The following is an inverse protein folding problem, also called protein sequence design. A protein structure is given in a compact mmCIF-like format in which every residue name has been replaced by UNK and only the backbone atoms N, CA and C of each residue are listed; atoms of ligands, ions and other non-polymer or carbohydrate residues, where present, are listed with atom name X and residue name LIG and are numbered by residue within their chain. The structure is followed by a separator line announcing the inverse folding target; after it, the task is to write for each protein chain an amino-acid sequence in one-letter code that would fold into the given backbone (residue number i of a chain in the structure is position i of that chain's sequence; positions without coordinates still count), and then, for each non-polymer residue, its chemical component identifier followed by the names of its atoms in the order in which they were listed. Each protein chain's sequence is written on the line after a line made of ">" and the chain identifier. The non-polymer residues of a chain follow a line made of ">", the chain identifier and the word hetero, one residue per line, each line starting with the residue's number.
data_IF_007117786621
#
_entry.id   IF_007117786621
#
_cell.length_a   1.000
_cell.length_b   1.000
_cell.length_c   1.000
_cell.angle_alpha   90.00
_cell.angle_beta   90.00
_cell.angle_gamma   90.00
#
_symmetry.space_group_name_H-M   'P 1'
#
loop_
_entity.id
_entity.type
_entity.pdbx_description
1 polymer ?
#
# COMPACT_ATOMS: atom_id res chain seq x y z
N UNK A 1 1.02 -18.83 -0.88
CA UNK A 1 1.12 -17.43 -2.08
C UNK A 1 2.12 -16.98 -2.65
N UNK A 2 2.47 -16.66 -3.63
CA UNK A 2 3.99 -15.97 -3.66
C UNK A 2 4.21 -14.75 -3.47
N UNK A 3 3.06 -13.50 -3.70
CA UNK A 3 3.50 -12.32 -2.81
C UNK A 3 2.28 -11.87 -2.16
N UNK A 4 2.69 -11.31 -0.78
CA UNK A 4 1.86 -10.53 0.22
C UNK A 4 2.11 -9.05 0.03
N UNK A 5 1.13 -8.18 -0.05
CA UNK A 5 1.66 -6.93 -0.43
C UNK A 5 0.49 -6.22 0.64
N UNK A 6 1.61 -5.53 1.25
CA UNK A 6 1.02 -4.70 2.44
C UNK A 6 1.42 -3.10 2.33
N UNK A 7 0.50 -2.50 2.01
CA UNK A 7 0.34 -0.72 1.79
C UNK A 7 -1.12 -0.36 1.62
N UNK A 8 -1.12 1.07 1.02
CA UNK A 8 -2.79 1.56 0.71
C UNK A 8 -2.81 1.08 -0.38
N UNK A 9 -4.49 0.92 -0.11
CA UNK A 9 -5.41 0.82 -1.42
C UNK A 9 -6.13 2.16 -0.60
N UNK A 10 -6.13 3.23 -2.45
CA UNK A 10 -6.25 4.54 -1.91
C UNK A 10 -7.27 4.99 -3.35
N UNK A 11 -7.49 6.83 -2.81
CA UNK A 11 -7.65 7.55 -4.11
C UNK A 11 -6.70 8.58 -4.31
N UNK A 12 -6.43 8.75 -5.25
CA UNK A 12 -5.18 9.96 -5.56
C UNK A 12 -6.39 11.01 -6.92
N UNK A 13 -5.74 12.11 -6.96
CA UNK A 13 -5.87 13.33 -7.77
C UNK A 13 -4.39 14.10 -8.18
N UNK A 14 -4.52 13.78 -9.56
CA UNK A 14 -3.53 14.41 -10.64
C UNK A 14 -3.39 16.05 -10.58
N UNK A 15 -2.79 16.40 -10.54
CA UNK A 15 -2.46 17.66 -11.40
C UNK A 15 -0.86 17.75 -11.97
N UNK A 16 -0.94 17.81 -13.37
CA UNK A 16 0.18 18.03 -14.44
C UNK A 16 0.02 19.46 -15.48
N UNK A 17 1.13 19.92 -15.88
CA UNK A 17 1.12 20.58 -16.89
C UNK A 17 0.43 20.09 -18.17
N UNK A 18 0.18 19.14 -18.43
CA UNK A 18 -0.50 18.44 -19.59
C UNK A 18 -2.65 17.87 -19.01
N UNK A 19 -2.84 17.89 -18.03
CA UNK A 19 -4.36 17.96 -17.79
C UNK A 19 -4.55 17.61 -15.75
N UNK A 20 -5.57 17.39 -15.39
CA UNK A 20 -6.09 17.21 -14.18
C UNK A 20 -6.83 16.02 -13.81
N UNK A 21 -7.02 14.93 -13.23
CA UNK A 21 -7.66 14.43 -12.32
C UNK A 21 -8.16 14.32 -11.14
N UNK A 22 -9.56 14.05 -11.44
CA UNK A 22 -10.28 13.93 -10.20
C UNK A 22 -9.64 12.81 -8.81
N UNK A 23 -10.64 12.14 -8.17
CA UNK A 23 -10.38 11.18 -7.29
C UNK A 23 -10.29 9.83 -8.64
N UNK A 24 -9.46 9.22 -8.36
CA UNK A 24 -8.98 8.46 -9.29
C UNK A 24 -8.35 7.08 -8.36
N UNK A 25 -8.71 5.54 -8.16
CA UNK A 25 -7.76 4.35 -7.79
C UNK A 25 -6.26 4.54 -8.04
N UNK A 26 -5.61 4.67 -6.37
CA UNK A 26 -4.24 4.98 -6.58
C UNK A 26 -3.60 4.39 -5.05
N UNK A 27 -2.81 4.41 -4.77
CA UNK A 27 -2.03 3.43 -3.20
C UNK A 27 -0.92 2.27 -4.29
N UNK A 28 -0.28 2.24 -3.06
CA UNK A 28 1.04 1.49 -3.45
C UNK A 28 0.87 0.03 -3.49
N UNK A 29 -0.53 -0.83 -2.77
CA UNK A 29 -0.88 -1.98 -3.10
C UNK A 29 -1.57 -2.15 -3.75
N UNK A 30 -2.52 -1.33 -4.16
CA UNK A 30 -3.31 -1.53 -5.78
C UNK A 30 -2.23 -1.89 -6.61
N UNK A 31 -1.36 -0.64 -7.24
CA UNK A 31 -0.25 -0.86 -8.37
C UNK A 31 0.39 -1.79 -8.30
N UNK A 32 1.18 -2.36 -7.05
CA UNK A 32 1.84 -3.72 -7.14
C UNK A 32 0.78 -4.78 -7.51
N UNK A 33 -0.44 -4.99 -6.93
CA UNK A 33 -1.54 -5.68 -6.68
C UNK A 33 -1.33 -6.38 -8.64
N UNK A 34 -1.72 -4.78 -8.95
CA UNK A 34 -2.27 -5.09 -10.44
C UNK A 34 -1.07 -5.23 -11.42
N UNK A 35 0.34 -4.55 -10.91
CA UNK A 35 1.84 -5.07 -11.60
C UNK A 35 2.03 -7.04 -11.40
N UNK A 36 1.86 -7.11 -10.11
CA UNK A 36 1.98 -8.51 -10.29
C UNK A 36 0.94 -9.50 -11.03
N UNK A 37 -0.34 -9.04 -11.16
CA UNK A 37 -1.15 -9.88 -11.94
C UNK A 37 -0.84 -9.48 -13.26
N UNK A 38 -0.33 -8.63 -14.20
CA UNK A 38 0.26 -8.65 -15.61
C UNK A 38 1.76 -9.53 -15.89
N UNK A 39 2.62 -9.39 -14.36
CA UNK A 39 3.53 -10.60 -14.30
C UNK A 39 3.03 -12.08 -14.02
N UNK A 40 1.59 -12.62 -14.39
CA UNK A 40 0.77 -13.54 -13.75
C UNK A 40 1.47 -14.03 -11.77
N UNK A 41 1.91 -13.15 -11.50
CA UNK A 41 2.24 -13.40 -9.94
C UNK A 41 1.25 -13.75 -8.94
N UNK A 42 0.91 -14.80 -8.42
CA UNK A 42 -0.19 -14.92 -7.71
C UNK A 42 0.08 -14.00 -6.44
N UNK A 43 -0.84 -12.99 -6.15
CA UNK A 43 -0.33 -12.16 -4.78
C UNK A 43 -1.47 -12.17 -4.06
N UNK A 44 -1.49 -11.40 -3.04
CA UNK A 44 -2.87 -10.86 -2.15
C UNK A 44 -2.23 -9.49 -1.23
N UNK A 45 -3.16 -8.78 -1.18
CA UNK A 45 -3.09 -7.83 -0.42
C UNK A 45 -3.54 -7.54 1.24
N UNK A 46 -3.03 -6.99 1.92
CA UNK A 46 -3.59 -6.45 3.21
C UNK A 46 -3.19 -4.84 2.92
N UNK A 47 -4.73 -4.65 3.50
CA UNK A 47 -5.07 -3.06 3.26
C UNK A 47 -5.91 -2.61 4.38
N UNK A 48 -6.67 -1.44 4.23
CA UNK A 48 -7.85 -0.69 4.92
C UNK A 48 -8.28 0.31 3.95
N UNK A 49 -9.77 0.28 3.68
CA UNK A 49 -10.45 1.01 3.02
C UNK A 49 -11.49 1.54 3.93
N UNK A 50 -11.95 2.71 3.20
CA UNK A 50 -13.29 3.34 4.29
C UNK A 50 -14.80 2.54 3.51
N UNK A 51 -15.95 2.94 3.32
CA UNK A 51 -17.14 2.76 3.30
C UNK A 51 -17.61 3.05 1.49
N UNK A 52 -16.55 4.66 1.79
CA UNK A 52 -16.86 5.13 -0.06
C UNK A 52 -15.59 4.51 -0.62
N UNK A 53 -15.02 3.17 -0.88
CA UNK A 53 -14.68 2.67 -2.23
C UNK A 53 -15.21 1.78 -2.53
N UNK A 54 -15.09 1.76 -4.16
CA UNK A 54 -16.30 1.30 -5.04
C UNK A 54 -15.98 0.44 -5.26
N UNK A 55 -17.03 -0.50 -5.31
CA UNK A 55 -16.97 -2.11 -5.44
C UNK A 55 -16.38 -2.69 -6.78
N UNK A 56 -16.77 -1.78 -7.80
CA UNK A 56 -15.96 -1.83 -9.01
C UNK A 56 -14.34 -2.32 -8.66
N UNK A 57 -13.51 -1.36 -8.01
CA UNK A 57 -12.29 -1.30 -8.25
C UNK A 57 -11.96 -2.69 -7.23
N UNK A 58 -12.61 -3.16 -6.39
CA UNK A 58 -12.09 -4.26 -5.53
C UNK A 58 -12.95 -5.42 -6.75
N UNK A 59 -13.85 -5.44 -7.66
CA UNK A 59 -13.98 -6.38 -8.65
C UNK A 59 -12.81 -6.65 -9.02
N UNK A 60 -12.07 -5.59 -9.51
CA UNK A 60 -11.07 -5.23 -10.94
C UNK A 60 -9.92 -5.92 -10.37
N UNK A 61 -9.50 -5.54 -8.74
CA UNK A 61 -8.89 -6.65 -8.61
C UNK A 61 -8.57 -7.99 -8.17
N UNK A 62 -9.78 -8.09 -7.99
CA UNK A 62 -10.49 -9.63 -8.15
C UNK A 62 -10.14 -10.68 -8.79
N UNK A 63 -10.98 -10.12 -10.23
CA UNK A 63 -11.01 -10.51 -11.68
C UNK A 63 -9.21 -10.82 -12.20
N UNK A 64 -8.31 -9.93 -11.74
CA UNK A 64 -7.11 -9.96 -12.11
C UNK A 64 -6.36 -10.96 -11.16
N UNK A 65 -7.46 -11.71 -10.61
CA UNK A 65 -6.72 -12.32 -9.52
C UNK A 65 -5.64 -12.62 -8.47
N UNK A 66 -5.74 -11.25 -7.84
CA UNK A 66 -5.31 -10.85 -7.07
C UNK A 66 -6.10 -10.83 -5.55
N UNK A 67 -5.53 -11.74 -4.71
CA UNK A 67 -6.24 -12.38 -3.44
C UNK A 67 -6.69 -11.01 -2.50
N UNK A 68 -7.54 -10.28 -2.49
CA UNK A 68 -8.22 -9.18 -1.21
C UNK A 68 -8.85 -9.56 -0.05
N UNK A 69 -8.63 -10.92 0.52
CA UNK A 69 -9.41 -11.25 1.35
C UNK A 69 -8.66 -10.44 2.67
N UNK A 70 -7.65 -9.63 2.59
CA UNK A 70 -6.91 -9.09 3.58
C UNK A 70 -7.23 -7.49 3.89
N UNK A 71 -8.35 -7.08 2.39
CA UNK A 71 -8.78 -5.46 2.35
C UNK A 71 -9.53 -5.58 3.74
N UNK A 72 -9.44 -4.77 4.57
CA UNK A 72 -10.65 -4.36 6.01
C UNK A 72 -11.21 -2.95 5.38
N UNK A 73 -12.48 -3.18 5.80
CA UNK A 73 -13.81 -2.01 4.94
C UNK A 73 -13.60 -1.26 6.38
N UNK A 74 -13.83 -0.51 6.39
CA UNK A 74 -14.47 0.25 7.59
C UNK A 74 -15.93 1.02 7.40
N UNK A 75 -16.93 0.65 7.20
CA UNK A 75 -17.97 1.70 6.96
C UNK A 75 -17.99 2.47 7.10
N UNK A 76 -18.01 3.09 8.18
CA UNK A 76 -18.41 4.68 8.65
C UNK A 76 -16.94 5.23 8.31
N UNK A 77 -16.05 4.90 7.91
CA UNK A 77 -14.85 5.71 7.56
C UNK A 77 -14.53 5.96 5.83
N UNK A 78 -13.82 6.62 5.52
CA UNK A 78 -13.20 7.41 4.15
C UNK A 78 -12.17 6.83 4.03
N UNK A 79 -11.48 6.20 2.83
CA UNK A 79 -10.54 6.11 2.60
C UNK A 79 -9.57 6.61 2.28
N UNK A 80 -7.92 6.75 2.26
CA UNK A 80 -7.09 6.98 2.44
C UNK A 80 -7.04 8.22 1.10
N UNK A 81 -7.01 9.49 0.81
CA UNK A 81 -6.53 9.96 0.06
C UNK A 81 -5.44 11.59 0.12
N UNK A 82 -4.69 11.13 -1.45
CA UNK A 82 -3.87 12.32 -1.43
C UNK A 82 -3.93 12.97 -2.69
N UNK A 83 -3.51 14.45 -2.67
CA UNK A 83 -3.88 15.22 -4.38
C UNK A 83 -2.06 15.62 -4.18
N UNK A 84 -1.54 15.50 -5.65
CA UNK A 84 -0.24 16.72 -5.81
C UNK A 84 -0.55 16.51 -7.38
N UNK A 85 0.34 17.88 -7.11
CA UNK A 85 0.90 18.83 -8.40
C UNK A 85 2.29 18.43 -9.01
N UNK A 86 2.10 17.97 -10.33
CA UNK A 86 3.38 17.69 -10.79
C UNK A 86 3.83 18.84 -11.35
N UNK A 87 5.12 19.28 -11.07
CA UNK A 87 5.96 20.08 -12.14
C UNK A 87 6.19 19.87 -13.43
N UNK A 88 7.04 20.68 -14.15
CA UNK A 88 6.58 20.56 -15.91
C UNK A 88 8.31 19.59 -16.39
N UNK A 89 8.89 18.90 -15.21
CA UNK A 89 9.86 17.82 -15.51
C UNK A 89 8.91 16.35 -15.16
N UNK A 90 7.91 16.57 -14.19
CA UNK A 90 7.20 15.42 -14.19
C UNK A 90 7.83 15.06 -12.68
N UNK A 91 9.14 14.83 -12.64
CA UNK A 91 10.00 14.47 -11.69
C UNK A 91 9.53 14.73 -9.99
N UNK A 92 9.34 15.94 -10.44
CA UNK A 92 9.21 17.08 -8.78
C UNK A 92 7.89 17.27 -8.48
N UNK A 93 6.92 16.96 -7.28
CA UNK A 93 5.92 17.36 -7.16
C UNK A 93 5.39 18.16 -6.06
N UNK A 94 4.53 18.91 -5.69
CA UNK A 94 3.68 19.18 -4.46
C UNK A 94 3.04 18.70 -3.97
N UNK A 95 2.75 17.98 -2.77
CA UNK A 95 1.53 17.41 -2.26
C UNK A 95 0.44 18.71 -1.56
N UNK A 96 -0.42 19.06 -2.21
CA UNK A 96 -1.69 19.93 -1.94
C UNK A 96 -2.43 19.17 -0.62
N UNK A 97 -2.82 17.93 -0.80
CA UNK A 97 -3.83 17.31 -0.08
C UNK A 97 -3.12 15.94 0.33
N UNK A 98 -3.40 15.71 2.24
CA UNK A 98 -3.26 14.38 2.42
C UNK A 98 -4.54 14.08 3.52
N UNK A 99 -5.26 13.44 2.94
CA UNK A 99 -5.97 12.86 4.30
C UNK A 99 -6.10 11.22 4.37
N UNK A 100 -5.44 11.24 5.91
CA UNK A 100 -5.13 10.00 6.12
C UNK A 100 -6.00 9.15 6.52
N UNK A 101 -7.30 9.10 7.12
CA UNK A 101 -8.34 8.77 7.05
C UNK A 101 -8.30 7.83 8.04
N UNK A 102 -9.07 6.24 7.07
CA UNK A 102 -9.20 5.15 8.03
C UNK A 102 -7.28 4.93 8.28
N UNK A 103 -6.68 5.10 7.15
CA UNK A 103 -5.60 4.59 7.58
C UNK A 103 -4.30 4.71 8.55
N UNK A 104 -4.96 6.24 9.27
CA UNK A 104 -3.92 6.76 10.60
C UNK A 104 -4.37 5.65 11.85
N UNK A 105 -5.30 4.48 11.68
CA UNK A 105 -5.52 3.48 13.10
C UNK A 105 -5.30 2.34 12.17
N UNK A 106 -4.50 2.07 11.16
CA UNK A 106 -4.27 0.84 10.23
C UNK A 106 -3.93 -0.29 11.51
N UNK A 107 -4.24 -1.30 11.73
CA UNK A 107 -3.69 -2.47 12.56
C UNK A 107 -3.79 -3.37 11.66
N UNK A 108 -2.84 -3.52 10.45
CA UNK A 108 -2.39 -5.05 9.66
C UNK A 108 -3.03 -6.54 9.74
N UNK A 109 -3.85 -7.04 9.44
CA UNK A 109 -4.86 -8.26 10.04
C UNK A 109 -3.68 -9.29 8.76
N UNK A 110 -3.39 -10.63 9.33
CA UNK A 110 -2.72 -11.09 7.57
C UNK A 110 -3.80 -12.34 8.09
N UNK A 111 -4.67 -12.72 6.81
CA UNK A 111 -5.23 -13.79 6.77
C UNK A 111 -4.05 -14.69 6.83
N UNK A 112 -5.06 -15.97 7.44
CA UNK A 112 -4.35 -17.15 7.04
C UNK A 112 -3.61 -17.70 5.98
N UNK A 113 -4.23 -17.38 4.87
CA UNK A 113 -4.36 -17.93 3.78
C UNK A 113 -3.16 -17.17 2.97
N UNK A 114 -2.36 -15.70 3.43
CA UNK A 114 -1.84 -15.40 2.99
C UNK A 114 -0.19 -15.28 4.41
N UNK A 115 -0.38 -15.94 5.20
CA UNK A 115 0.84 -16.44 6.36
C UNK A 115 2.29 -16.77 5.63
N UNK A 116 1.72 -17.69 4.60
CA UNK A 116 2.75 -18.60 3.90
C UNK A 116 3.74 -17.92 2.48
N UNK A 117 3.53 -16.88 2.67
CA UNK A 117 3.62 -15.82 1.50
C UNK A 117 5.28 -15.73 1.71
N UNK A 118 5.85 -16.34 -0.02
CA UNK A 118 7.49 -16.22 -0.06
C UNK A 118 8.16 -15.22 -0.03
N UNK A 119 7.14 -13.94 -0.92
CA UNK A 119 8.12 -12.38 -0.91
C UNK A 119 6.72 -11.81 0.02
N UNK A 120 7.44 -10.83 0.79
CA UNK A 120 6.27 -9.99 1.40
C UNK A 120 7.05 -8.41 0.62
N UNK A 121 6.26 -7.68 0.42
CA UNK A 121 6.46 -6.68 0.45
C UNK A 121 5.40 -5.41 0.99
N UNK A 122 6.43 -4.46 1.43
CA UNK A 122 5.81 -3.55 2.28
C UNK A 122 5.65 -2.30 1.64
N UNK A 123 5.12 -1.94 1.16
CA UNK A 123 4.49 -0.29 0.74
C UNK A 123 4.55 0.67 1.16
N UNK A 124 4.58 1.52 0.84
CA UNK A 124 5.18 3.02 1.85
C UNK A 124 4.15 3.39 2.53
N UNK A 125 4.50 2.58 3.71
CA UNK A 125 3.22 2.93 5.32
C UNK A 125 4.18 3.44 6.23
N UNK A 126 3.40 4.21 7.50
CA UNK A 126 4.74 4.47 8.19
C UNK A 126 5.40 3.17 8.87
N UNK A 127 7.29 3.12 8.95
CA UNK A 127 7.36 2.32 9.66
C UNK A 127 7.47 1.15 10.70
N UNK A 128 6.84 1.73 11.74
CA UNK A 128 5.91 0.83 12.65
C UNK A 128 4.93 0.42 12.24
N UNK A 129 4.32 -0.29 11.16
CA UNK A 129 3.25 -0.60 10.58
C UNK A 129 3.91 -1.50 10.30
N UNK A 130 4.77 -1.71 9.04
CA UNK A 130 5.64 -2.43 8.38
C UNK A 130 6.46 -3.31 9.30
N UNK A 131 6.96 -3.30 10.30
CA UNK A 131 7.77 -3.73 11.25
C UNK A 131 6.78 -4.67 11.64
N UNK A 132 5.52 -4.54 12.48
CA UNK A 132 4.35 -4.82 12.68
C UNK A 132 3.87 -6.27 11.91
N UNK A 133 4.07 -5.84 10.65
CA UNK A 133 3.89 -6.83 9.54
C UNK A 133 5.09 -7.80 9.97
N UNK A 134 6.07 -7.53 9.66
CA UNK A 134 6.69 -8.89 9.56
C UNK A 134 6.47 -9.36 10.48
N UNK A 135 6.38 -9.23 11.77
CA UNK A 135 6.29 -9.72 12.93
C UNK A 135 5.29 -10.38 13.55
N UNK A 136 4.62 -9.99 12.56
CA UNK A 136 3.21 -11.33 12.74
C UNK A 136 3.17 -12.33 11.55
N UNK A 137 3.96 -12.38 10.63
CA UNK A 137 4.58 -13.55 9.96
C UNK A 137 4.64 -14.64 10.82
N UNK A 138 4.14 -15.56 10.49
CA UNK A 138 4.34 -16.97 11.15
C UNK A 138 5.51 -17.57 10.82
N UNK A 139 6.28 -17.10 9.75
CA UNK A 139 7.27 -17.36 9.35
C UNK A 139 8.08 -16.27 8.54
N UNK A 140 9.40 -15.87 9.10
CA UNK A 140 9.77 -14.64 8.23
C UNK A 140 9.79 -15.28 6.27
N UNK A 141 9.38 -14.65 5.65
CA UNK A 141 9.28 -14.91 4.03
C UNK A 141 10.81 -14.61 3.06
N UNK A 142 10.90 -15.59 2.61
CA UNK A 142 12.27 -15.60 1.80
C UNK A 142 12.77 -14.62 1.36
N UNK A 143 12.08 -13.40 1.12
CA UNK A 143 12.46 -12.14 0.85
C UNK A 143 11.72 -11.09 1.37
N UNK A 144 12.04 -9.93 1.87
CA UNK A 144 11.41 -8.85 2.50
C UNK A 144 11.76 -7.31 1.48
N UNK A 145 10.82 -7.13 1.22
CA UNK A 145 11.18 -5.80 0.46
C UNK A 145 10.16 -4.42 1.00
N UNK A 146 10.69 -3.27 0.87
CA UNK A 146 10.90 -2.63 1.71
C UNK A 146 10.72 -1.01 0.50
N UNK A 147 9.51 -0.58 1.05
CA UNK A 147 9.21 1.00 -0.04
C UNK A 147 9.10 2.27 1.40
N UNK A 148 9.82 3.06 1.00
CA UNK A 148 9.71 4.32 1.58
C UNK A 148 10.42 5.73 1.70
N UNK A 149 9.87 6.65 1.86
CA UNK A 149 10.20 8.08 1.55
C UNK A 149 10.57 9.18 2.91
N UNK A 150 11.12 10.29 1.80
CA UNK A 150 11.55 10.94 2.92
C UNK A 150 11.05 11.56 4.00
N UNK A 151 9.75 11.53 4.05
CA UNK A 151 8.55 11.61 5.34
C UNK A 151 9.26 10.83 6.22
N UNK A 152 9.13 9.17 6.57
CA UNK A 152 9.61 8.62 6.99
C UNK A 152 10.96 8.76 7.90
N UNK A 153 12.17 9.46 6.74
CA UNK A 153 13.16 9.61 7.06
C UNK A 153 13.35 11.01 8.33
N UNK A 154 12.80 11.83 8.09
CA UNK A 154 12.61 12.71 8.99
C UNK A 154 11.73 12.42 10.31
N UNK A 155 10.91 12.14 9.75
CA UNK A 155 9.60 11.68 11.15
C UNK A 155 10.11 10.70 11.99
N UNK A 156 10.67 9.28 11.42
CA UNK A 156 10.47 8.09 11.80
C UNK A 156 11.63 7.43 11.93
N UNK A 157 12.99 8.00 12.10
CA UNK A 157 14.61 7.33 11.39
C UNK A 157 14.42 6.21 12.59
N UNK A 158 14.15 6.17 13.93
CA UNK A 158 14.75 5.02 14.62
C UNK A 158 14.09 3.79 14.25
N UNK A 159 12.60 4.10 14.03
CA UNK A 159 12.17 2.67 13.81
C UNK A 159 12.23 2.35 12.45
N UNK A 160 12.18 3.23 11.24
CA UNK A 160 13.09 2.70 10.03
C UNK A 160 14.00 2.37 9.91
N UNK A 161 15.25 2.49 10.31
CA UNK A 161 16.71 1.77 10.39
C UNK A 161 16.24 0.45 11.44
N UNK A 162 15.48 0.10 12.47
CA UNK A 162 15.18 -1.10 12.47
C UNK A 162 14.34 -2.16 11.63
N UNK A 163 13.52 -1.38 10.64
CA UNK A 163 12.72 -1.93 9.67
C UNK A 163 13.96 -2.12 8.97
N UNK A 164 14.66 -1.28 8.13
CA UNK A 164 15.55 -1.62 7.08
C UNK A 164 16.58 -3.04 7.17
N UNK A 165 17.12 -2.97 8.81
CA UNK A 165 17.76 -4.07 9.05
C UNK A 165 17.34 -5.47 8.98
N UNK A 166 16.15 -5.58 8.90
CA UNK A 166 15.50 -6.88 8.99
C UNK A 166 14.86 -7.02 6.82
N UNK A 167 15.49 -5.82 5.97
CA UNK A 167 14.55 -5.80 5.06
C UNK A 167 16.00 -6.52 4.28
N UNK A 168 15.60 -7.31 2.72
CA UNK A 168 16.42 -7.71 1.88
C UNK A 168 16.61 -6.58 0.83
N UNK A 169 15.56 -6.03 0.40
CA UNK A 169 15.65 -5.13 -0.91
C UNK A 169 14.83 -3.61 -0.02
N UNK A 170 15.82 -2.34 -0.70
CA UNK A 170 14.63 -1.12 -0.27
C UNK A 170 14.81 -0.70 -2.27
#
# INVERSE_FOLDING_TARGET
>A
MKLLVVGSVAFDAIETPFGKTDKILGGAATYIGIASSILNVKSGIVSVIGGDFPQADLDMLTTRGVNIEGIEMVKEGKTFFWSGKYHNDLNSRDTLVTEVNVLENFDPKIPESMQDAEILMLGNLHPGVQLSVLERMKNRPKLVILDTMNFWMDSAWDTLMKMIAKTDVI
#
